data_IF_964729439900
#
_entry.id   IF_964729439900
#
_cell.length_a   1.000
_cell.length_b   1.000
_cell.length_c   1.000
_cell.angle_alpha   90.00
_cell.angle_beta   90.00
_cell.angle_gamma   90.00
#
_symmetry.space_group_name_H-M   'P 1'
#
loop_
_entity.id
_entity.type
_entity.pdbx_description
1 polymer ?
#
# COMPACT_ATOMS: atom_id res chain seq x y z
N UNK A 1 -13.41 7.41 16.65
CA UNK A 1 -13.91 7.96 15.52
C UNK A 1 -13.23 6.44 14.68
N UNK A 2 -14.69 6.54 14.19
CA UNK A 2 -14.47 4.89 13.23
C UNK A 2 -14.20 5.51 11.80
N UNK A 3 -12.66 5.21 11.24
CA UNK A 3 -12.71 5.54 10.38
C UNK A 3 -12.91 4.01 9.73
N UNK A 4 -13.84 4.13 8.36
CA UNK A 4 -14.21 3.08 7.71
C UNK A 4 -13.08 1.94 7.38
N UNK A 5 -13.24 0.71 8.10
CA UNK A 5 -12.76 -0.67 8.43
C UNK A 5 -12.57 -0.31 6.42
N UNK A 6 -12.09 0.15 5.99
CA UNK A 6 -11.76 -0.42 4.12
C UNK A 6 -11.30 -1.95 4.40
N UNK A 7 -11.70 -2.88 4.04
CA UNK A 7 -11.24 -4.35 4.06
C UNK A 7 -10.16 -4.26 2.62
N UNK A 8 -8.88 -3.76 3.21
CA UNK A 8 -7.55 -3.81 2.42
C UNK A 8 -7.57 -5.06 1.57
N UNK A 9 -7.81 -5.90 2.31
CA UNK A 9 -7.81 -7.44 2.38
C UNK A 9 -9.23 -7.90 1.11
N UNK A 10 -10.15 -7.10 1.50
CA UNK A 10 -11.11 -7.50 -0.01
C UNK A 10 -10.97 -6.83 -1.19
N UNK A 11 -10.15 -5.84 -0.87
CA UNK A 11 -9.91 -5.13 -2.58
C UNK A 11 -8.95 -6.29 -3.22
N UNK A 12 -8.83 -5.95 -4.63
CA UNK A 12 -7.64 -6.12 -5.17
C UNK A 12 -6.44 -5.35 -5.57
N UNK A 13 -5.50 -5.57 -5.26
CA UNK A 13 -4.06 -4.83 -5.55
C UNK A 13 -4.63 -4.33 -6.57
N UNK A 14 -5.03 -4.22 -7.44
CA UNK A 14 -5.36 -2.65 -8.58
C UNK A 14 -5.50 -1.60 -7.28
N UNK A 15 -6.95 -1.72 -6.59
CA UNK A 15 -7.86 -1.18 -5.76
C UNK A 15 -7.08 -0.45 -5.13
N UNK A 16 -6.70 -1.17 -4.07
CA UNK A 16 -5.58 -0.88 -2.91
C UNK A 16 -4.61 0.14 -3.56
N UNK A 17 -3.71 -0.37 -4.81
CA UNK A 17 -3.16 0.73 -5.41
C UNK A 17 -3.34 2.10 -5.55
N UNK A 18 -4.80 2.17 -6.03
CA UNK A 18 -5.36 3.36 -7.15
C UNK A 18 -6.26 3.84 -5.72
N UNK A 19 -6.25 3.43 -4.36
CA UNK A 19 -6.47 3.71 -3.08
C UNK A 19 -5.48 4.68 -2.83
N UNK A 20 -4.18 4.21 -2.74
CA UNK A 20 -3.45 4.27 -1.77
C UNK A 20 -2.77 5.62 -3.06
N UNK A 21 -2.73 5.70 -4.01
CA UNK A 21 -2.48 7.36 -4.92
C UNK A 21 -3.73 7.77 -4.75
N UNK A 22 -5.08 8.28 -4.07
CA UNK A 22 -6.01 9.35 -3.68
C UNK A 22 -5.61 9.28 -2.33
N UNK A 23 -5.01 8.35 -1.56
CA UNK A 23 -5.08 8.48 -0.64
C UNK A 23 -3.23 8.19 0.03
N UNK A 24 -2.51 8.92 -0.21
CA UNK A 24 -1.26 8.91 -0.10
C UNK A 24 -0.63 8.73 1.01
N UNK A 25 -1.84 9.64 2.57
CA UNK A 25 -1.39 9.72 4.04
C UNK A 25 -1.91 8.87 4.63
N UNK A 26 -2.76 7.45 3.74
CA UNK A 26 -3.20 6.49 4.64
C UNK A 26 -2.40 5.71 4.94
N UNK A 27 -1.53 5.44 6.44
CA UNK A 27 -0.50 4.21 6.44
C UNK A 27 -0.93 3.07 6.30
N UNK A 28 -2.43 2.99 7.06
CA UNK A 28 -3.01 1.64 6.98
C UNK A 28 -3.13 1.16 5.59
N UNK A 29 -3.59 1.77 4.62
CA UNK A 29 -3.22 1.22 2.93
C UNK A 29 -2.04 1.16 3.11
N UNK A 30 -1.09 1.76 2.91
CA UNK A 30 0.27 1.62 2.32
C UNK A 30 1.02 0.35 3.02
N UNK A 31 1.05 0.00 4.36
CA UNK A 31 0.82 -1.48 5.15
C UNK A 31 -0.10 -2.52 4.69
N UNK A 32 -1.22 -2.42 4.00
CA UNK A 32 -1.80 -3.71 4.08
C UNK A 32 -1.53 -3.71 2.09
N UNK A 33 -0.52 -2.75 1.94
CA UNK A 33 -0.29 -2.91 0.21
C UNK A 33 1.27 -4.11 0.02
N UNK A 34 2.23 -3.09 1.21
CA UNK A 34 3.70 -3.89 1.48
C UNK A 34 3.24 -5.48 1.97
N UNK A 35 1.96 -5.30 2.91
CA UNK A 35 1.87 -7.08 3.45
C UNK A 35 1.85 -7.91 2.38
N UNK A 36 0.99 -7.47 1.25
CA UNK A 36 0.38 -8.13 -0.07
C UNK A 36 1.83 -7.99 -0.79
N UNK A 37 2.45 -7.29 -1.20
CA UNK A 37 3.94 -7.38 -2.14
C UNK A 37 4.94 -8.42 -1.24
N UNK A 38 4.85 -8.39 0.08
CA UNK A 38 5.52 -9.62 0.73
C UNK A 38 5.09 -10.68 0.78
N UNK A 39 3.92 -10.92 0.90
CA UNK A 39 3.07 -12.20 0.63
C UNK A 39 3.50 -13.01 -0.71
N UNK A 40 3.62 -11.98 -2.24
CA UNK A 40 3.94 -12.24 -2.93
C UNK A 40 5.25 -12.69 -3.58
N UNK A 41 5.97 -12.58 -2.12
CA UNK A 41 7.55 -12.43 -2.35
C UNK A 41 8.24 -11.18 -3.69
N UNK A 42 7.24 -10.14 -3.86
CA UNK A 42 8.10 -9.15 -4.69
C UNK A 42 8.75 -7.77 -4.20
N UNK A 43 8.34 -7.89 -2.37
CA UNK A 43 9.17 -6.95 -1.88
C UNK A 43 9.36 -7.70 -0.55
N UNK A 44 10.74 -7.29 0.34
CA UNK A 44 10.98 -7.96 1.48
C UNK A 44 10.60 -7.36 2.54
N UNK A 45 10.33 -5.96 2.95
CA UNK A 45 10.05 -5.86 3.77
C UNK A 45 8.68 -4.56 2.99
N UNK A 46 8.16 -3.56 4.31
CA UNK A 46 7.64 -2.07 4.07
C UNK A 46 7.99 -1.03 3.75
N UNK A 47 9.50 -0.78 4.12
CA UNK A 47 10.52 -0.04 4.14
C UNK A 47 10.72 0.00 2.79
N UNK A 48 11.06 -1.05 2.07
CA UNK A 48 11.63 -1.52 0.70
C UNK A 48 10.77 -0.70 -0.53
N UNK A 49 9.44 -1.21 0.04
CA UNK A 49 7.89 -0.38 -0.53
C UNK A 49 8.24 0.36 -0.52
N UNK A 50 7.94 1.83 0.04
CA UNK A 50 8.22 2.93 0.82
C UNK A 50 9.41 3.65 0.03
N UNK A 51 10.51 3.14 0.18
CA UNK A 51 11.61 3.69 -0.93
C UNK A 51 11.20 3.49 -2.37
N UNK A 52 10.99 2.41 -2.72
CA UNK A 52 10.54 2.18 -4.38
C UNK A 52 9.34 3.27 -4.75
N UNK A 53 8.78 3.50 -3.55
CA UNK A 53 7.04 4.75 -4.28
C UNK A 53 7.78 5.82 -3.94
N UNK A 54 9.05 6.15 -3.14
CA UNK A 54 9.04 7.28 -3.03
C UNK A 54 10.44 8.21 -4.46
N UNK A 55 11.21 6.97 -5.35
CA UNK A 55 11.64 7.16 -6.15
C UNK A 55 10.64 7.22 -7.26
N UNK A 56 10.12 6.75 -7.53
CA UNK A 56 8.74 6.64 -8.94
C UNK A 56 7.93 7.98 -8.65
N UNK A 57 7.37 8.96 -7.57
CA UNK A 57 7.49 10.15 -7.49
C UNK A 57 8.49 11.27 -7.78
N UNK A 58 9.77 11.10 -7.88
CA UNK A 58 10.47 12.26 -7.99
C UNK A 58 11.50 11.95 -9.41
N UNK A 59 11.11 10.73 -9.90
CA UNK A 59 11.19 10.84 -11.65
C UNK A 59 10.34 10.93 -12.50
#
# INVERSE_FOLDING_TARGET
>A
MNQPQTNFEQMTTKQLRAYILAHRDDEDALHAMALRLRNQGKTSTVEEYLEHLEHKITE
#
